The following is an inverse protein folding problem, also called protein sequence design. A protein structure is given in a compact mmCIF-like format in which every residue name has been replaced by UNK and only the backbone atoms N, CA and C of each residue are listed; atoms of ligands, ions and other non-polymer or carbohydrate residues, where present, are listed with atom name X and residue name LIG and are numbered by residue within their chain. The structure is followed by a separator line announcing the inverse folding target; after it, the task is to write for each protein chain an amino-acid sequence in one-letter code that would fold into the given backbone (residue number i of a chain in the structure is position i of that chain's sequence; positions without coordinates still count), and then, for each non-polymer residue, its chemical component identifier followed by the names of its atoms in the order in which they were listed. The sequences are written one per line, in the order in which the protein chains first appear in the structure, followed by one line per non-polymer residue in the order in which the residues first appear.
data_IF_564683988967
#
_entry.id   IF_564683988967
#
_cell.length_a   1.000
_cell.length_b   1.000
_cell.length_c   1.000
_cell.angle_alpha   90.00
_cell.angle_beta   90.00
_cell.angle_gamma   90.00
#
_symmetry.space_group_name_H-M   'P 1'
#
loop_
_entity.id
_entity.type
_entity.pdbx_description
1 polymer ?
#
# COMPACT_ATOMS: atom_id res chain seq x y z
N UNK A 1 3.16 -23.38 29.31
CA UNK A 1 2.88 -23.42 27.51
C UNK A 1 3.75 -24.41 27.05
N UNK A 2 3.06 -25.24 26.22
CA UNK A 2 3.67 -26.12 25.17
C UNK A 2 4.70 -25.18 24.16
N UNK A 3 4.98 -25.88 23.40
CA UNK A 3 5.53 -25.44 21.90
C UNK A 3 4.68 -25.27 21.23
N UNK A 4 3.73 -25.82 21.19
CA UNK A 4 2.93 -25.58 20.38
C UNK A 4 1.63 -24.44 20.27
N UNK A 5 1.35 -24.38 21.84
CA UNK A 5 0.73 -23.08 22.29
C UNK A 5 1.33 -21.94 21.83
N UNK A 6 2.86 -21.88 21.84
CA UNK A 6 3.50 -20.74 21.66
C UNK A 6 3.43 -20.25 20.25
N UNK A 7 3.70 -21.28 19.54
CA UNK A 7 3.60 -21.27 17.71
C UNK A 7 2.37 -20.50 17.72
N UNK A 8 1.34 -21.17 17.64
CA UNK A 8 -0.35 -20.46 17.82
C UNK A 8 0.03 -19.29 18.20
N UNK A 9 0.06 -18.93 19.31
CA UNK A 9 0.00 -17.19 19.79
C UNK A 9 0.56 -16.32 18.78
N UNK A 10 2.29 -16.95 18.63
CA UNK A 10 3.08 -16.53 17.58
C UNK A 10 2.23 -16.36 15.86
N UNK A 11 1.69 -16.90 15.56
CA UNK A 11 0.80 -17.07 14.48
C UNK A 11 -0.35 -16.26 14.49
N UNK A 12 -1.13 -16.47 15.61
CA UNK A 12 -2.11 -15.36 15.45
C UNK A 12 -1.66 -13.98 15.99
N UNK A 13 -0.57 -13.50 16.07
CA UNK A 13 0.19 -12.43 16.43
C UNK A 13 0.43 -12.08 14.77
N UNK A 14 1.45 -13.20 14.68
CA UNK A 14 1.59 -12.82 13.01
C UNK A 14 0.30 -12.54 12.30
N UNK A 15 -1.10 -13.13 11.87
CA UNK A 15 -1.83 -12.86 11.33
C UNK A 15 -2.60 -11.48 11.38
N UNK A 16 -2.16 -11.10 12.29
CA UNK A 16 -3.03 -9.29 12.58
C UNK A 16 -1.82 -8.69 12.10
N UNK A 17 -0.52 -8.76 11.95
CA UNK A 17 0.47 -8.03 11.71
C UNK A 17 0.59 -8.92 10.36
N UNK A 18 0.33 -10.11 9.47
CA UNK A 18 0.13 -10.18 8.12
C UNK A 18 -1.34 -9.66 7.59
N UNK A 19 -1.97 -9.45 8.29
CA UNK A 19 -3.11 -8.07 7.67
C UNK A 19 -2.60 -7.11 6.98
N UNK A 20 -1.39 -6.40 7.27
CA UNK A 20 -0.47 -5.30 6.98
C UNK A 20 1.31 -6.07 6.20
N UNK A 21 1.33 -7.37 6.46
CA UNK A 21 2.20 -7.85 5.85
C UNK A 21 2.00 -8.54 4.12
N UNK A 22 0.67 -9.35 4.56
CA UNK A 22 -0.21 -9.71 3.22
C UNK A 22 -0.43 -8.48 2.23
N UNK A 23 0.14 -7.05 2.84
CA UNK A 23 -0.29 -6.01 1.87
C UNK A 23 0.93 -5.73 1.31
N UNK A 24 1.92 -6.66 1.41
CA UNK A 24 3.19 -6.34 0.55
C UNK A 24 2.95 -6.99 -1.16
N UNK A 25 1.78 -8.36 -0.17
CA UNK A 25 1.40 -9.08 -1.72
C UNK A 25 -0.04 -8.19 -2.46
N UNK A 26 -0.21 -7.64 -1.81
CA UNK A 26 -1.68 -6.61 -2.18
C UNK A 26 -1.81 -5.67 -3.35
N UNK A 27 -2.44 -6.06 -4.36
CA UNK A 27 -2.30 -5.69 -5.77
C UNK A 27 -3.00 -4.18 -6.00
N UNK A 28 -4.46 -4.13 -5.11
CA UNK A 28 -4.78 -2.97 -5.09
C UNK A 28 -4.57 -1.87 -3.55
N UNK A 29 -4.34 -0.42 -3.59
CA UNK A 29 -3.84 -0.02 -2.66
C UNK A 29 -4.84 0.99 -2.35
N UNK A 30 -5.30 1.52 -1.43
CA UNK A 30 -6.13 2.67 -0.70
C UNK A 30 -5.01 3.61 -0.31
N UNK A 31 -5.37 4.94 -0.18
CA UNK A 31 -4.61 6.43 -0.36
C UNK A 31 -3.63 5.81 1.11
N UNK A 32 -3.67 5.69 2.24
CA UNK A 32 -3.39 5.26 2.98
C UNK A 32 -1.42 4.00 2.89
N UNK A 33 -1.93 3.53 1.78
CA UNK A 33 -1.07 1.73 1.86
C UNK A 33 -0.18 2.51 1.09
N UNK A 34 -1.09 3.45 -0.41
CA UNK A 34 0.20 3.47 -1.27
C UNK A 34 0.89 4.72 -0.38
N UNK A 35 0.52 5.69 0.32
CA UNK A 35 1.58 6.13 0.82
C UNK A 35 2.74 6.05 1.95
N UNK A 36 2.17 4.60 2.25
CA UNK A 36 3.01 3.76 3.33
C UNK A 36 3.85 3.14 2.26
N UNK A 37 3.15 3.15 1.54
CA UNK A 37 4.22 2.06 0.40
C UNK A 37 5.78 2.86 -0.74
N UNK A 38 4.82 4.18 -0.84
CA UNK A 38 5.93 4.99 -1.60
C UNK A 38 6.56 5.89 -0.08
N UNK A 39 6.45 5.88 1.21
CA UNK A 39 7.00 6.54 1.97
C UNK A 39 6.75 8.18 1.64
N UNK A 40 5.45 8.41 1.26
CA UNK A 40 4.92 9.90 0.89
C UNK A 40 4.07 10.03 2.19
N UNK A 41 3.64 11.38 2.42
CA UNK A 41 2.31 11.56 2.95
C UNK A 41 1.19 11.33 2.42
N UNK A 42 0.32 11.33 2.78
CA UNK A 42 -1.26 11.10 2.10
C UNK A 42 -1.34 12.55 1.82
N UNK A 43 -1.29 13.85 2.36
CA UNK A 43 -1.29 14.48 2.00
C UNK A 43 -0.64 14.84 0.00
N UNK A 44 0.66 14.49 0.22
CA UNK A 44 1.18 14.05 -1.14
C UNK A 44 0.89 13.68 -2.01
N UNK A 45 0.36 12.52 -1.82
CA UNK A 45 -0.81 11.25 -2.82
C UNK A 45 -1.80 12.22 -3.19
N UNK A 46 -2.60 12.31 -2.38
CA UNK A 46 -3.89 13.68 -2.74
C UNK A 46 -3.61 14.81 -3.32
N UNK A 47 -2.28 15.63 -3.31
CA UNK A 47 -1.82 16.59 -4.33
C UNK A 47 -1.42 15.83 -5.83
N UNK A 48 -0.90 14.97 -5.63
CA UNK A 48 -0.97 14.10 -6.75
C UNK A 48 -1.81 13.58 -7.67
N UNK A 49 -2.90 13.21 -7.25
CA UNK A 49 -3.88 12.49 -7.70
C UNK A 49 -4.51 13.87 -8.17
N UNK A 50 -4.94 14.63 -7.31
CA UNK A 50 -5.27 16.19 -7.41
C UNK A 50 -5.23 16.44 -9.28
N UNK A 51 -3.79 16.39 -9.05
CA UNK A 51 -3.56 16.97 -10.58
C UNK A 51 -3.24 16.15 -11.60
N UNK A 52 -3.48 14.91 -11.36
CA UNK A 52 -3.57 13.70 -12.17
C UNK A 52 -1.87 13.35 -12.70
N UNK A 53 -1.45 13.41 -11.29
CA UNK A 53 0.59 12.78 -11.53
C UNK A 53 0.69 11.45 -11.19
N UNK A 54 -0.48 10.95 -10.64
CA UNK A 54 -0.08 9.27 -10.28
C UNK A 54 -1.42 8.60 -10.77
N UNK A 55 -1.21 7.33 -11.19
CA UNK A 55 -2.49 6.49 -11.59
C UNK A 55 -2.83 6.05 -10.40
N UNK A 56 -4.49 6.67 -10.58
CA UNK A 56 -5.49 5.87 -9.69
C UNK A 56 -6.39 5.12 -10.17
N UNK A 57 -7.76 5.11 -9.19
CA UNK A 57 -8.88 5.11 -9.71
C UNK A 57 -9.65 5.41 -8.65
N UNK A 58 -10.84 5.40 -9.38
CA UNK A 58 -11.94 5.99 -8.01
C UNK A 58 -13.00 5.88 -8.54
N UNK A 59 -13.41 4.33 -8.39
CA UNK A 59 -14.95 3.67 -8.97
C UNK A 59 -15.95 4.60 -8.62
N UNK A 60 -16.21 4.48 -6.75
CA UNK A 60 -17.09 5.14 -6.55
C UNK A 60 -17.63 6.70 -6.67
N UNK A 61 -16.41 7.56 -6.64
CA UNK A 61 -16.20 8.70 -7.15
C UNK A 61 -16.31 9.43 -5.10
N UNK A 62 -15.44 8.26 -4.50
CA UNK A 62 -15.49 8.55 -3.41
C UNK A 62 -14.05 8.37 -2.66
N UNK A 63 -13.88 7.57 -2.66
CA UNK A 63 -12.68 6.60 -2.04
C UNK A 63 -11.56 6.38 -3.96
N UNK A 64 -10.43 6.65 -3.16
CA UNK A 64 -9.28 6.40 -4.31
C UNK A 64 -8.52 5.39 -3.59
N UNK A 65 -8.05 4.57 -5.06
CA UNK A 65 -7.63 2.94 -5.06
C UNK A 65 -6.47 3.47 -6.32
N UNK A 66 -5.49 2.86 -5.99
CA UNK A 66 -3.94 2.56 -6.45
C UNK A 66 -3.70 1.13 -6.87
N UNK A 67 -3.70 0.98 -8.14
CA UNK A 67 -3.01 -0.51 -8.34
C UNK A 67 -1.30 -0.90 -8.25
N UNK A 68 -1.07 -1.43 -7.45
CA UNK A 68 0.37 -1.77 -7.45
C UNK A 68 1.28 -1.87 -8.76
N UNK A 69 1.10 -2.36 -9.11
CA UNK A 69 1.72 -2.68 -10.82
C UNK A 69 1.62 -1.85 -11.26
N UNK A 70 0.73 -0.38 -11.42
CA UNK A 70 0.88 1.00 -12.14
C UNK A 70 1.58 1.47 -11.54
N UNK A 71 1.66 1.88 -9.84
CA UNK A 71 2.31 2.60 -9.36
C UNK A 71 3.40 2.27 -9.35
N UNK A 72 3.90 0.80 -9.41
CA UNK A 72 5.38 0.13 -9.55
C UNK A 72 6.05 0.69 -10.87
N UNK A 73 5.13 0.77 -11.67
CA UNK A 73 5.59 1.29 -13.26
C UNK A 73 5.78 2.73 -13.22
N UNK A 74 5.17 3.50 -12.70
CA UNK A 74 4.86 4.85 -12.65
C UNK A 74 6.52 5.41 -11.67
N UNK A 75 6.54 4.48 -10.67
CA UNK A 75 7.94 4.63 -9.89
C UNK A 75 9.15 4.96 -10.97
N UNK A 76 8.97 3.31 -11.60
CA UNK A 76 10.12 3.04 -12.31
C UNK A 76 10.61 3.97 -13.88
N UNK A 77 9.47 4.56 -14.10
CA UNK A 77 9.31 5.65 -15.25
C UNK A 77 9.60 6.85 -14.87
N UNK A 78 9.55 7.08 -13.16
CA UNK A 78 9.86 8.69 -13.26
C UNK A 78 11.40 9.23 -13.24
N UNK A 79 11.19 9.81 -13.78
CA UNK A 79 12.79 11.10 -13.59
C UNK A 79 14.02 10.58 -12.54
N UNK A 80 15.05 10.15 -13.02
CA UNK A 80 16.06 9.98 -12.69
C UNK A 80 16.92 11.37 -11.74
N UNK A 81 16.55 11.27 -10.37
CA UNK A 81 17.32 12.84 -9.59
C UNK A 81 18.41 12.10 -9.17
N UNK A 82 19.72 12.44 -10.14
CA UNK A 82 21.35 12.53 -9.44
C UNK A 82 22.06 11.55 -10.42
#
# INVERSE_FOLDING_TARGET
MNAKEIKQLVTEALEKYFGKVNDLHKEIFDVLEVADYLNLSVSNIRKKTSKGEIPHRKPSGKKLYFIKKEIDEWVANSKRIG
#
